data_IF_062273529378
#
_entry.id   IF_062273529378
#
_cell.length_a   1.000
_cell.length_b   1.000
_cell.length_c   1.000
_cell.angle_alpha   90.00
_cell.angle_beta   90.00
_cell.angle_gamma   90.00
#
_symmetry.space_group_name_H-M   'P 1'
#
loop_
_entity.id
_entity.type
_entity.pdbx_description
1 polymer ?
#
# COMPACT_ATOMS: atom_id res chain seq x y z
N UNK A 1 14.14 15.38 -6.43
CA UNK A 1 12.76 15.03 -6.51
C UNK A 1 12.21 15.53 -4.83
N UNK A 2 10.97 16.06 -4.07
CA UNK A 2 11.03 16.33 -3.03
C UNK A 2 9.80 15.14 -2.46
N UNK A 3 10.44 13.92 -2.19
CA UNK A 3 9.13 13.37 -1.86
C UNK A 3 9.06 13.77 -0.39
N UNK A 4 7.67 14.59 -0.40
CA UNK A 4 7.09 15.00 0.84
C UNK A 4 6.22 14.34 1.42
N UNK A 5 6.51 13.95 2.99
CA UNK A 5 5.73 12.67 3.45
C UNK A 5 4.72 13.19 4.56
N UNK A 6 4.23 14.65 4.20
CA UNK A 6 3.27 15.52 4.26
C UNK A 6 1.83 14.76 3.58
N UNK A 7 1.80 14.29 2.85
CA UNK A 7 0.67 13.68 1.63
C UNK A 7 -0.13 12.98 2.05
N UNK A 8 0.27 11.73 2.70
CA UNK A 8 -0.73 10.82 3.67
C UNK A 8 -1.28 11.52 5.20
N UNK A 9 -0.81 12.53 5.42
CA UNK A 9 -1.97 13.16 6.62
C UNK A 9 -2.63 14.64 6.35
N UNK A 10 -4.04 14.20 5.29
CA UNK A 10 -5.34 15.01 5.53
C UNK A 10 -5.12 16.01 4.49
N UNK A 11 -5.14 16.22 3.87
CA UNK A 11 -6.12 17.48 3.40
C UNK A 11 -7.78 16.61 2.81
N UNK A 12 -8.31 17.63 3.40
CA UNK A 12 -9.74 18.34 3.57
C UNK A 12 -9.58 19.35 2.68
N UNK A 13 -9.76 19.19 1.38
CA UNK A 13 -10.50 20.43 0.52
C UNK A 13 -12.19 20.15 0.43
N UNK A 14 -12.59 20.78 1.23
CA UNK A 14 -14.22 21.07 0.70
C UNK A 14 -14.26 21.68 -0.08
N UNK A 15 -15.28 21.00 -0.75
CA UNK A 15 -15.77 21.90 -2.56
C UNK A 15 -17.20 21.85 -2.78
N UNK A 16 -17.90 22.67 -2.78
CA UNK A 16 -19.66 21.98 -3.02
C UNK A 16 -19.70 22.23 -4.70
N UNK A 17 -20.62 21.31 -4.68
CA UNK A 17 -21.51 21.97 -5.76
C UNK A 17 -22.08 20.74 -6.33
N UNK A 18 -23.99 21.20 -6.21
CA UNK A 18 -24.66 20.61 -5.95
C UNK A 18 -25.58 19.88 -7.90
N UNK A 19 -26.98 19.04 -7.15
CA UNK A 19 -27.77 18.55 -8.11
C UNK A 19 -27.63 17.10 -8.88
N UNK A 20 -28.62 16.28 -8.42
CA UNK A 20 -30.16 17.17 -8.57
C UNK A 20 -31.09 15.45 -8.29
N UNK A 21 -32.28 15.60 -7.80
CA UNK A 21 -33.34 14.73 -7.56
C UNK A 21 -34.35 14.02 -8.92
N UNK A 22 -34.75 12.84 -9.14
CA UNK A 22 -35.77 12.33 -8.91
C UNK A 22 -35.71 10.91 -9.22
N UNK A 23 -36.42 9.97 -8.99
CA UNK A 23 -37.73 9.76 -8.84
C UNK A 23 -37.84 8.17 -8.53
N UNK A 24 -38.16 6.95 -8.53
CA UNK A 24 -39.87 6.97 -8.32
C UNK A 24 -40.24 5.47 -8.24
N UNK A 25 -40.99 4.71 -7.45
CA UNK A 25 -41.46 3.44 -8.18
C UNK A 25 -41.97 2.49 -7.13
N UNK A 26 -42.97 2.04 -6.58
CA UNK A 26 -43.74 1.40 -5.50
C UNK A 26 -44.02 0.31 -5.95
N UNK A 27 -44.37 -0.75 -5.11
CA UNK A 27 -45.52 -1.85 -4.32
C UNK A 27 -45.43 -2.90 -5.38
N UNK A 28 -45.11 -4.10 -4.71
CA UNK A 28 -45.50 -5.05 -5.42
C UNK A 28 -45.38 -6.49 -4.35
N UNK A 29 -46.62 -7.15 -3.87
CA UNK A 29 -46.56 -7.91 -2.37
C UNK A 29 -46.40 -9.53 -3.21
N UNK A 30 -46.38 -10.13 -1.95
CA UNK A 30 -47.05 -11.21 -1.48
C UNK A 30 -47.00 -12.65 -2.41
N UNK A 31 -45.94 -13.91 -2.29
CA UNK A 31 -46.55 -15.01 -2.18
C UNK A 31 -45.55 -15.95 -0.75
N UNK A 32 -46.25 -16.63 0.16
CA UNK A 32 -46.08 -17.51 1.26
C UNK A 32 -45.66 -18.88 0.82
N UNK A 33 -44.91 -19.49 1.26
CA UNK A 33 -44.93 -20.66 1.34
C UNK A 33 -43.94 -21.69 2.73
N UNK A 34 -44.60 -22.14 3.28
CA UNK A 34 -44.31 -22.53 4.39
C UNK A 34 -43.49 -23.97 3.98
N UNK A 35 -42.34 -24.10 4.95
CA UNK A 35 -41.50 -25.48 4.69
C UNK A 35 -40.34 -25.19 5.97
N UNK A 36 -40.53 -26.40 6.81
CA UNK A 36 -40.11 -26.77 8.14
C UNK A 36 -39.07 -26.71 8.65
N UNK A 37 -38.39 -26.72 10.10
CA UNK A 37 -37.42 -25.76 10.91
C UNK A 37 -36.19 -26.69 10.63
N UNK A 38 -35.25 -26.29 9.51
CA UNK A 38 -34.03 -26.34 9.55
C UNK A 38 -33.12 -26.26 10.68
N UNK A 39 -32.55 -26.50 11.69
CA UNK A 39 -31.50 -25.94 12.44
C UNK A 39 -30.50 -25.35 12.25
N UNK A 40 -30.93 -24.20 13.14
CA UNK A 40 -30.15 -23.08 12.95
C UNK A 40 -28.41 -23.45 12.30
N UNK A 41 -28.20 -22.43 11.70
CA UNK A 41 -26.95 -22.59 11.49
C UNK A 41 -26.45 -21.35 12.91
N UNK A 42 -25.34 -21.68 13.46
CA UNK A 42 -24.98 -20.59 14.44
C UNK A 42 -24.35 -19.96 12.98
N UNK A 43 -24.95 -18.09 13.07
CA UNK A 43 -24.45 -17.06 12.13
C UNK A 43 -23.23 -17.28 12.62
N UNK A 44 -22.04 -16.78 12.73
CA UNK A 44 -20.93 -16.36 12.95
C UNK A 44 -21.35 -15.05 12.56
N UNK A 45 -21.71 -13.95 13.36
CA UNK A 45 -21.39 -12.48 12.82
C UNK A 45 -19.97 -12.04 12.17
N UNK A 46 -19.74 -12.31 10.99
CA UNK A 46 -18.93 -11.61 10.94
C UNK A 46 -18.41 -10.45 11.39
N UNK A 47 -17.60 -10.01 11.98
CA UNK A 47 -17.34 -8.71 12.63
C UNK A 47 -16.84 -7.84 11.82
N UNK A 48 -17.74 -6.81 11.75
CA UNK A 48 -17.35 -5.86 10.96
C UNK A 48 -16.27 -5.01 11.19
N UNK A 49 -15.53 -5.45 9.84
CA UNK A 49 -14.07 -4.52 9.47
C UNK A 49 -14.17 -3.40 10.06
N UNK A 50 -13.07 -3.05 10.56
CA UNK A 50 -12.60 -1.53 11.27
C UNK A 50 -12.41 -0.38 9.91
N UNK A 51 -13.47 0.80 10.20
CA UNK A 51 -13.53 1.44 9.24
C UNK A 51 -12.31 2.31 8.67
N UNK A 52 -11.49 2.24 9.16
CA UNK A 52 -10.24 3.26 9.25
C UNK A 52 -8.51 2.24 9.85
N UNK A 53 -7.88 2.20 9.49
CA UNK A 53 -6.42 2.06 9.03
C UNK A 53 -5.65 2.33 10.96
N UNK A 54 -5.27 1.66 11.66
CA UNK A 54 -5.12 2.25 13.04
C UNK A 54 -3.66 3.35 12.65
N UNK A 55 -3.33 4.28 13.20
CA UNK A 55 -2.93 5.22 13.07
C UNK A 55 -1.44 4.84 13.29
N UNK A 56 -1.17 3.66 14.31
CA UNK A 56 0.26 2.97 14.94
C UNK A 56 0.64 2.04 13.29
N UNK A 57 -0.46 1.57 12.80
CA UNK A 57 0.23 1.02 11.29
C UNK A 57 0.44 1.79 10.22
N UNK A 58 -0.01 3.29 9.91
CA UNK A 58 -0.21 4.66 9.23
C UNK A 58 1.64 4.87 9.83
N UNK A 59 1.80 5.22 10.91
CA UNK A 59 3.04 5.52 11.16
C UNK A 59 4.31 4.74 11.00
N UNK A 60 4.13 3.13 11.17
CA UNK A 60 4.88 2.26 10.42
C UNK A 60 4.94 1.91 9.35
N UNK A 61 4.28 2.34 8.41
CA UNK A 61 4.67 2.50 7.10
C UNK A 61 5.56 3.97 6.44
N UNK A 62 4.68 4.86 6.65
CA UNK A 62 5.56 5.74 6.88
C UNK A 62 7.25 6.06 7.63
N UNK A 63 7.40 5.64 8.91
CA UNK A 63 8.30 4.93 8.63
C UNK A 63 9.58 3.99 8.33
N UNK A 64 8.72 3.53 7.38
CA UNK A 64 9.42 2.79 6.06
C UNK A 64 10.24 3.19 5.35
N UNK A 65 9.04 3.81 4.91
CA UNK A 65 9.32 4.92 3.27
C UNK A 65 10.59 6.07 4.18
N UNK A 66 10.43 6.58 5.17
CA UNK A 66 11.35 7.83 5.59
C UNK A 66 12.87 7.14 5.87
N UNK A 67 12.93 5.76 6.28
CA UNK A 67 14.06 5.38 6.32
C UNK A 67 14.91 5.13 4.79
N UNK A 68 14.28 5.05 3.92
CA UNK A 68 14.84 5.05 2.28
C UNK A 68 15.11 6.48 2.20
N UNK A 69 13.61 7.38 2.23
CA UNK A 69 13.59 8.70 1.63
C UNK A 69 14.94 9.78 2.36
N UNK A 70 14.97 9.14 3.69
CA UNK A 70 16.04 9.96 4.53
C UNK A 70 17.40 9.94 3.97
N UNK A 71 17.93 8.04 3.44
CA UNK A 71 19.18 7.88 2.73
C UNK A 71 19.15 8.24 1.29
N UNK A 72 18.10 8.64 0.47
CA UNK A 72 18.46 9.38 -0.63
C UNK A 72 18.69 10.53 -0.33
N UNK A 73 18.46 11.23 0.65
CA UNK A 73 18.40 12.76 0.75
C UNK A 73 20.00 12.98 1.15
N UNK A 74 20.66 11.69 1.31
CA UNK A 74 22.39 11.86 2.53
C UNK A 74 21.88 11.95 3.71
N UNK A 75 20.89 11.43 4.29
CA UNK A 75 20.57 12.19 5.89
C UNK A 75 20.75 10.82 6.25
N UNK A 76 21.65 9.95 6.50
CA UNK A 76 21.76 8.57 7.43
C UNK A 76 21.37 8.67 8.80
N UNK A 77 21.40 9.78 9.85
CA UNK A 77 21.20 10.39 11.27
C UNK A 77 19.65 9.86 11.45
N UNK A 78 19.04 10.68 10.45
CA UNK A 78 17.59 10.36 10.80
C UNK A 78 16.97 9.23 10.19
N UNK A 79 17.30 8.15 9.14
CA UNK A 79 17.13 7.72 8.56
C UNK A 79 17.51 6.41 9.68
N UNK A 80 18.25 6.05 10.17
CA UNK A 80 18.66 5.71 11.91
C UNK A 80 17.55 5.78 13.03
N UNK A 81 16.83 7.47 13.17
CA UNK A 81 16.24 7.49 13.99
C UNK A 81 14.93 6.84 13.47
N UNK A 82 14.28 6.96 12.55
CA UNK A 82 13.19 6.26 12.20
C UNK A 82 13.45 4.85 11.98
N UNK A 83 14.15 4.27 11.89
CA UNK A 83 14.49 3.15 11.39
C UNK A 83 14.48 2.49 13.07
N UNK A 84 14.76 3.05 14.22
CA UNK A 84 14.14 3.01 15.43
C UNK A 84 12.72 3.12 15.81
N UNK A 85 12.42 4.11 15.29
CA UNK A 85 10.63 4.06 15.63
C UNK A 85 9.84 3.08 14.83
N UNK A 86 10.12 3.01 13.44
CA UNK A 86 9.80 1.47 12.85
C UNK A 86 9.54 0.12 13.76
N UNK A 87 10.69 0.01 14.35
CA UNK A 87 10.88 -0.84 15.63
C UNK A 87 10.25 -0.61 16.19
N UNK A 88 10.13 0.76 17.01
CA UNK A 88 9.17 0.25 18.45
C UNK A 88 7.58 0.14 18.27
N UNK A 89 7.16 0.75 16.76
CA UNK A 89 5.92 0.41 16.53
C UNK A 89 5.37 -1.23 16.21
N UNK A 90 6.20 -1.58 15.40
CA UNK A 90 6.34 -2.97 15.42
C UNK A 90 6.57 -4.12 16.55
N UNK A 91 7.14 -3.55 17.45
CA UNK A 91 6.81 -4.40 18.54
C UNK A 91 5.99 -3.73 19.63
N UNK A 92 4.97 -2.87 19.33
CA UNK A 92 4.74 -1.86 19.94
C UNK A 92 2.94 -1.99 19.51
N UNK A 93 2.86 -0.88 19.54
CA UNK A 93 1.21 0.13 18.77
C UNK A 93 0.86 -0.38 17.76
N UNK A 94 1.51 -0.85 16.80
CA UNK A 94 1.80 -1.69 15.18
C UNK A 94 0.82 -2.97 15.49
N UNK A 95 1.57 -3.18 16.40
CA UNK A 95 1.70 -5.22 16.50
C UNK A 95 0.18 -5.37 17.41
N UNK A 96 -0.15 -4.26 18.46
CA UNK A 96 -1.32 -4.72 19.37
C UNK A 96 -2.78 -4.02 18.11
N UNK A 97 -2.47 -3.46 17.62
CA UNK A 97 -3.53 -3.12 16.59
C UNK A 97 -3.59 -4.08 15.92
N UNK A 98 -2.78 -4.84 15.23
CA UNK A 98 -2.87 -5.94 14.41
C UNK A 98 -3.66 -7.26 15.10
N UNK A 99 -3.21 -7.46 16.39
CA UNK A 99 -3.72 -8.47 17.22
C UNK A 99 -5.10 -8.29 17.20
N UNK A 100 -5.53 -6.74 17.68
CA UNK A 100 -6.82 -6.53 17.40
C UNK A 100 -7.44 -6.69 16.48
N UNK A 101 -7.45 -6.80 15.51
CA UNK A 101 -7.74 -6.93 14.05
C UNK A 101 -8.02 -8.32 13.50
N UNK A 102 -7.22 -9.29 14.47
CA UNK A 102 -7.07 -10.36 13.88
C UNK A 102 -5.89 -11.23 13.33
N UNK A 103 -5.32 -10.28 12.97
CA UNK A 103 -3.98 -10.78 12.69
C UNK A 103 -3.27 -11.91 12.92
N UNK A 104 -3.15 -12.79 11.87
CA UNK A 104 -2.23 -14.19 12.81
C UNK A 104 -0.77 -13.90 13.35
N UNK A 105 -0.47 -14.17 14.12
CA UNK A 105 1.02 -14.01 15.03
C UNK A 105 1.89 -14.13 14.23
N UNK A 106 2.01 -15.42 13.39
CA UNK A 106 2.96 -15.47 11.93
C UNK A 106 3.25 -13.96 11.24
N UNK A 107 1.96 -13.96 10.92
CA UNK A 107 2.05 -12.46 10.15
C UNK A 107 2.62 -11.04 10.36
N UNK A 108 2.38 -10.73 12.39
CA UNK A 108 2.88 -9.82 13.01
C UNK A 108 4.49 -10.48 13.34
N UNK A 109 4.84 -11.23 13.91
CA UNK A 109 6.12 -11.77 13.76
C UNK A 109 7.27 -11.75 12.37
N UNK A 110 6.58 -11.95 11.15
CA UNK A 110 7.11 -11.20 10.07
C UNK A 110 7.19 -9.40 9.65
N UNK A 111 6.26 -8.95 10.41
CA UNK A 111 6.64 -7.39 10.78
C UNK A 111 7.71 -6.95 11.44
N UNK A 112 7.70 -7.88 12.47
CA UNK A 112 8.54 -7.56 13.62
C UNK A 112 10.04 -8.02 13.19
N UNK A 113 10.19 -8.87 12.81
CA UNK A 113 11.52 -9.32 11.47
C UNK A 113 12.02 -8.55 11.35
N UNK A 114 10.96 -8.01 10.21
CA UNK A 114 11.43 -6.96 8.84
C UNK A 114 11.89 -5.75 9.97
N UNK A 115 11.21 -4.81 10.56
CA UNK A 115 11.40 -3.81 10.91
C UNK A 115 12.54 -4.02 12.12
N UNK A 116 13.08 -5.20 13.04
CA UNK A 116 14.32 -5.69 13.38
C UNK A 116 15.53 -5.66 12.62
N UNK A 117 14.96 -6.41 11.28
CA UNK A 117 16.63 -6.38 10.20
C UNK A 117 16.71 -4.84 9.77
N UNK A 118 15.71 -3.96 9.38
CA UNK A 118 15.86 -2.61 9.31
C UNK A 118 16.76 -1.65 10.12
N UNK A 119 16.53 -1.93 11.19
CA UNK A 119 16.80 -1.51 12.88
C UNK A 119 18.13 -1.78 12.40
N UNK A 120 18.56 -3.27 12.78
CA UNK A 120 20.18 -3.41 12.68
C UNK A 120 20.76 -2.79 12.01
N UNK A 121 20.29 -3.13 10.31
CA UNK A 121 21.46 -3.00 9.39
C UNK A 121 21.94 -1.01 9.23
N UNK A 122 20.61 -0.47 9.69
CA UNK A 122 20.11 1.14 9.36
C UNK A 122 21.73 1.47 10.63
N UNK A 123 21.61 0.97 11.48
CA UNK A 123 22.72 1.42 13.40
C UNK A 123 23.71 1.03 12.81
N UNK A 124 23.91 0.02 12.34
CA UNK A 124 25.24 -0.90 11.95
C UNK A 124 26.04 -0.17 10.83
N UNK A 125 25.13 1.13 10.19
CA UNK A 125 25.47 2.09 9.20
C UNK A 125 26.10 0.39 7.69
N UNK A 126 25.71 0.02 7.73
CA UNK A 126 25.10 -1.12 6.30
C UNK A 126 24.98 0.37 5.03
N UNK A 127 25.19 -0.67 3.75
CA UNK A 127 25.53 0.47 2.86
C UNK A 127 24.00 0.56 2.70
N UNK A 128 23.73 1.69 2.32
CA UNK A 128 22.58 2.56 1.87
C UNK A 128 21.50 1.89 1.36
N UNK A 129 21.71 1.34 0.03
CA UNK A 129 21.05 0.38 -0.68
C UNK A 129 20.43 -1.12 0.00
N UNK A 130 21.22 -1.42 0.99
CA UNK A 130 20.76 -2.71 1.67
C UNK A 130 19.51 -2.57 2.87
N UNK A 131 19.87 -1.69 3.38
CA UNK A 131 19.12 -0.91 4.50
C UNK A 131 17.43 -0.49 3.97
N UNK A 132 17.59 -0.07 3.09
CA UNK A 132 16.65 0.39 1.88
C UNK A 132 15.79 -0.58 1.53
N UNK A 133 16.32 -1.80 0.80
CA UNK A 133 16.02 -2.78 0.59
C UNK A 133 15.33 -3.53 1.97
N UNK A 134 15.84 -3.49 3.05
CA UNK A 134 14.83 -4.08 4.00
C UNK A 134 14.10 -3.08 4.74
N UNK A 135 13.74 -1.66 5.11
CA UNK A 135 12.93 -0.98 4.79
C UNK A 135 11.57 -1.43 3.98
N UNK A 136 12.03 -1.52 2.51
CA UNK A 136 10.85 -1.52 1.62
C UNK A 136 10.14 -2.89 1.83
N UNK A 137 10.79 -3.82 2.48
CA UNK A 137 10.46 -5.03 3.03
C UNK A 137 9.66 -4.76 4.22
N UNK A 138 8.88 -4.01 4.47
CA UNK A 138 8.32 -3.53 5.26
C UNK A 138 6.82 -3.57 4.89
N UNK A 139 7.38 -2.87 4.16
CA UNK A 139 6.14 -1.97 2.72
C UNK A 139 5.21 -3.11 2.25
N UNK A 140 5.92 -4.38 1.85
CA UNK A 140 5.79 -4.74 1.32
C UNK A 140 5.07 -6.05 2.04
N UNK A 141 4.33 -5.85 3.45
CA UNK A 141 3.49 -6.40 3.90
C UNK A 141 2.24 -5.63 4.47
N UNK A 142 2.34 -4.09 4.25
CA UNK A 142 1.79 -3.09 4.32
C UNK A 142 0.10 -3.20 3.84
N UNK A 143 0.29 -3.60 2.74
CA UNK A 143 -0.75 -3.89 1.79
C UNK A 143 -1.62 -4.80 2.09
N UNK A 144 -0.98 -5.99 2.94
CA UNK A 144 -2.04 -7.25 3.38
C UNK A 144 -2.26 -7.08 4.64
N UNK A 145 -2.03 -5.88 5.53
CA UNK A 145 -2.73 -5.70 6.48
C UNK A 145 -3.90 -4.76 6.57
N UNK A 146 -3.51 -3.86 5.10
CA UNK A 146 -4.34 -2.57 5.01
C UNK A 146 -6.33 -3.20 4.58
N UNK A 147 -5.36 -4.27 3.66
CA UNK A 147 -6.93 -5.08 2.99
C UNK A 147 -8.00 -5.16 4.10
N UNK A 148 -7.24 -5.29 5.21
CA UNK A 148 -8.45 -5.93 6.67
C UNK A 148 -9.14 -4.58 7.21
N UNK A 149 -9.17 -3.56 6.60
CA UNK A 149 -9.42 -1.94 7.04
C UNK A 149 -10.51 -1.59 5.24
N UNK A 150 -11.38 -1.00 6.24
CA UNK A 150 -12.46 -0.01 5.35
C UNK A 150 -11.45 0.78 4.85
N UNK A 151 -10.59 1.15 3.66
CA UNK A 151 -10.09 2.15 3.02
C UNK A 151 -10.50 2.64 1.82
N UNK A 152 -10.74 4.53 1.69
CA UNK A 152 -11.12 4.84 0.44
C UNK A 152 -10.38 3.75 -1.14
N UNK A 153 -8.89 4.53 -0.29
CA UNK A 153 -7.82 3.95 -1.22
C UNK A 153 -7.59 2.22 -1.40
N UNK A 154 -7.71 1.66 -2.96
CA UNK A 154 -7.57 0.14 -2.66
C UNK A 154 -6.28 -0.60 -2.41
N UNK A 155 -5.89 -1.39 -1.15
CA UNK A 155 -4.82 -1.85 -0.59
C UNK A 155 -3.93 -2.10 -1.83
N UNK A 156 -4.57 -2.52 -3.12
CA UNK A 156 -3.76 -2.58 -3.83
C UNK A 156 -2.50 -1.83 -4.62
N UNK A 157 -3.20 -0.04 -4.61
CA UNK A 157 -2.37 0.65 -5.05
C UNK A 157 -0.74 1.22 -4.04
N UNK A 158 -1.20 0.52 -2.62
CA UNK A 158 -0.28 0.57 -1.51
C UNK A 158 1.08 -0.71 -2.18
N UNK A 159 0.34 -1.55 -2.48
CA UNK A 159 1.20 -2.58 -3.06
C UNK A 159 2.01 -2.57 -4.39
N UNK A 160 1.46 -1.67 -5.45
CA UNK A 160 1.69 -0.87 -6.66
C UNK A 160 2.82 0.12 -6.20
N UNK A 161 3.09 0.58 -4.71
CA UNK A 161 4.17 1.57 -4.37
C UNK A 161 5.14 0.95 -3.78
N UNK A 162 5.14 0.12 -2.75
CA UNK A 162 6.02 -1.15 -2.59
C UNK A 162 7.27 -1.76 -4.02
N UNK A 163 6.06 -1.98 -5.07
CA UNK A 163 6.35 -2.97 -6.11
C UNK A 163 7.59 -2.06 -6.97
N UNK A 164 6.94 -0.81 -6.87
CA UNK A 164 7.55 0.31 -7.56
C UNK A 164 8.94 0.52 -7.70
N UNK A 165 8.98 0.86 -5.79
CA UNK A 165 10.17 0.95 -5.04
C UNK A 165 10.72 -0.17 -5.25
N UNK A 166 10.55 -1.28 -4.99
CA UNK A 166 11.18 -2.72 -4.89
C UNK A 166 12.06 -2.87 -6.87
N UNK A 167 11.44 -2.53 -7.53
CA UNK A 167 11.76 -2.67 -9.05
C UNK A 167 12.94 -1.24 -8.75
N UNK A 168 12.79 -0.42 -8.50
CA UNK A 168 13.88 0.26 -8.41
C UNK A 168 15.06 0.29 -7.45
N UNK A 169 15.06 -0.12 -6.66
CA UNK A 169 15.98 -0.87 -5.63
C UNK A 169 16.82 -2.29 -6.39
N UNK A 170 16.09 -2.98 -6.78
CA UNK A 170 16.23 -4.09 -7.61
C UNK A 170 17.42 -3.44 -8.91
N UNK A 171 16.85 -2.76 -9.66
CA UNK A 171 17.36 -2.17 -10.88
C UNK A 171 18.92 -1.24 -10.25
N UNK A 172 19.27 -0.26 -9.27
CA UNK A 172 20.41 0.01 -8.73
C UNK A 172 21.35 -1.18 -7.73
N UNK A 173 20.54 -2.26 -7.55
CA UNK A 173 21.06 -3.65 -7.14
C UNK A 173 21.71 -4.24 -8.29
N UNK A 174 21.80 -4.28 -9.78
CA UNK A 174 22.28 -4.51 -10.45
C UNK A 174 21.16 -6.34 -10.80
N UNK A 175 20.10 -6.62 -9.84
CA UNK A 175 19.72 -7.74 -9.82
C UNK A 175 18.55 -7.93 -10.46
N UNK A 176 19.33 -7.83 -12.29
CA UNK A 176 17.86 -8.25 -13.39
C UNK A 176 17.30 -9.75 -13.33
N UNK A 177 17.70 -11.07 -11.83
CA UNK A 177 16.45 -11.24 -11.66
C UNK A 177 15.31 -10.98 -11.24
N UNK A 178 15.83 -10.75 -9.91
CA UNK A 178 14.70 -10.01 -8.52
C UNK A 178 13.93 -8.66 -9.79
N UNK A 179 14.49 -7.91 -10.21
CA UNK A 179 14.12 -6.97 -10.92
C UNK A 179 12.41 -7.78 -11.80
N UNK A 180 12.91 -8.50 -12.61
CA UNK A 180 12.08 -9.53 -14.23
C UNK A 180 11.13 -10.34 -12.82
N UNK A 181 11.05 -10.10 -11.55
CA UNK A 181 10.11 -11.23 -11.02
C UNK A 181 9.20 -9.43 -10.26
N UNK A 182 9.75 -8.75 -9.24
CA UNK A 182 9.22 -7.70 -9.18
C UNK A 182 8.42 -7.40 -10.59
N UNK A 183 8.39 -7.06 -11.57
CA UNK A 183 7.73 -6.16 -12.80
C UNK A 183 6.88 -7.45 -13.42
N UNK A 184 6.88 -8.61 -12.99
CA UNK A 184 6.25 -9.80 -13.00
C UNK A 184 5.02 -9.15 -12.24
N UNK A 185 5.25 -9.52 -10.86
CA UNK A 185 4.47 -8.92 -9.83
C UNK A 185 3.62 -8.00 -9.77
N UNK A 186 4.11 -6.47 -10.14
CA UNK A 186 3.64 -5.42 -10.53
C UNK A 186 2.82 -5.19 -11.68
N UNK A 187 3.13 -5.98 -12.43
CA UNK A 187 2.11 -6.37 -13.62
C UNK A 187 0.75 -6.76 -13.55
N UNK A 188 0.78 -8.15 -12.05
CA UNK A 188 -0.32 -8.54 -12.09
C UNK A 188 -1.00 -7.65 -11.39
N UNK A 189 -0.60 -7.00 -10.48
CA UNK A 189 -1.52 -6.89 -9.29
C UNK A 189 -1.75 -5.09 -10.32
N UNK A 190 -1.32 -4.44 -11.11
CA UNK A 190 -1.55 -3.43 -12.16
C UNK A 190 -2.82 -4.51 -12.67
N UNK A 191 -3.08 -5.15 -13.33
CA UNK A 191 -4.26 -5.51 -14.25
C UNK A 191 -5.52 -5.73 -13.44
N UNK A 192 -5.26 -6.06 -11.93
CA UNK A 192 -6.55 -6.65 -11.32
C UNK A 192 -7.35 -5.22 -10.60
N UNK A 193 -6.00 -4.16 -10.65
CA UNK A 193 -6.48 -2.67 -9.80
C UNK A 193 -6.78 -2.00 -11.12
N UNK A 194 -6.54 -1.89 -12.63
CA UNK A 194 -6.95 -1.11 -13.48
C UNK A 194 -8.30 -0.92 -13.46
N UNK A 195 -9.08 -1.87 -13.74
CA UNK A 195 -10.86 -1.92 -13.80
C UNK A 195 -11.34 -0.89 -12.75
N UNK A 196 -11.00 -1.19 -11.56
CA UNK A 196 -11.40 -0.23 -10.39
C UNK A 196 -10.92 1.17 -10.74
N UNK A 197 -9.67 1.45 -11.08
CA UNK A 197 -9.11 3.13 -11.44
C UNK A 197 -10.08 3.54 -12.33
N UNK A 198 -10.14 3.12 -13.14
CA UNK A 198 -11.34 3.49 -14.38
C UNK A 198 -12.60 4.21 -14.04
N UNK A 199 -13.57 2.74 -13.25
CA UNK A 199 -14.59 3.59 -12.74
C UNK A 199 -14.33 4.52 -11.84
N UNK A 200 -12.94 4.79 -11.32
CA UNK A 200 -12.79 5.75 -10.71
C UNK A 200 -12.76 7.28 -10.82
N UNK A 201 -12.79 6.90 -12.55
CA UNK A 201 -12.07 8.48 -13.08
C UNK A 201 -11.30 8.43 -13.53
N UNK A 202 -10.18 7.83 -13.45
CA UNK A 202 -9.02 7.87 -13.28
C UNK A 202 -8.07 7.46 -14.58
N UNK A 203 -8.86 7.47 -15.88
CA UNK A 203 -8.53 6.80 -17.30
C UNK A 203 -7.45 7.28 -17.76
N UNK A 204 -6.96 8.40 -17.73
CA UNK A 204 -5.65 8.95 -17.94
C UNK A 204 -4.55 8.64 -17.50
N UNK A 205 -4.82 8.64 -15.72
CA UNK A 205 -3.93 7.84 -15.26
C UNK A 205 -3.39 6.73 -15.37
N UNK A 206 -4.67 6.02 -15.72
CA UNK A 206 -4.62 4.29 -15.91
C UNK A 206 -3.49 3.97 -17.40
N UNK A 207 -4.11 4.98 -18.47
CA UNK A 207 -3.42 4.75 -19.38
C UNK A 207 -1.27 5.33 -19.18
N UNK A 208 -1.26 5.95 -18.46
CA UNK A 208 -0.10 6.49 -18.31
C UNK A 208 0.84 5.36 -17.40
N UNK A 209 0.19 4.69 -16.71
CA UNK A 209 0.63 3.31 -15.78
C UNK A 209 0.34 1.89 -16.52
N UNK A 210 -0.33 1.48 -17.98
CA UNK A 210 -0.14 0.99 -18.88
C UNK A 210 0.96 0.97 -19.54
N UNK A 211 1.71 2.44 -19.44
CA UNK A 211 2.85 2.78 -20.57
C UNK A 211 3.90 2.04 -19.62
N UNK A 212 4.02 2.60 -18.44
CA UNK A 212 4.91 2.58 -17.36
C UNK A 212 5.01 1.12 -16.74
N UNK A 213 4.18 0.10 -16.94
CA UNK A 213 4.14 -0.89 -16.90
C UNK A 213 4.63 -2.39 -17.85
N UNK A 214 4.51 -1.15 -19.34
CA UNK A 214 4.94 -2.05 -20.35
C UNK A 214 6.57 -1.17 -20.89
N UNK A 215 7.09 -0.41 -20.31
CA UNK A 215 8.12 -0.40 -20.46
C UNK A 215 9.17 -1.01 -19.48
N UNK A 216 8.82 -0.96 -18.17
CA UNK A 216 9.89 -1.73 -17.61
C UNK A 216 9.40 -3.47 -17.46
N UNK A 217 8.46 -4.02 -17.99
CA UNK A 217 8.38 -5.55 -19.04
C UNK A 217 9.12 -5.24 -20.24
N UNK A 218 9.47 -4.33 -20.85
CA UNK A 218 10.43 -4.53 -22.04
C UNK A 218 11.83 -4.49 -21.83
N UNK A 219 12.09 -3.59 -20.63
CA UNK A 219 13.41 -3.59 -20.05
C UNK A 219 14.41 -2.50 -20.61
N UNK A 220 15.44 -2.94 -20.15
CA UNK A 220 16.52 -1.72 -20.53
C UNK A 220 17.60 -1.92 -19.94
N UNK A 221 18.27 -0.37 -19.58
CA UNK A 221 19.73 -0.48 -18.52
C UNK A 221 19.18 -0.32 -17.72
N UNK A 222 20.14 -0.91 -16.49
CA UNK A 222 19.37 -0.56 -15.01
C UNK A 222 19.19 0.69 -14.71
N UNK A 223 19.98 1.80 -15.25
CA UNK A 223 19.33 3.29 -14.55
C UNK A 223 18.23 3.45 -15.59
N UNK A 224 18.05 3.61 -17.08
CA UNK A 224 16.61 3.18 -17.23
C UNK A 224 15.36 2.95 -16.29
N UNK A 225 15.39 1.28 -15.82
CA UNK A 225 14.57 0.91 -15.19
C UNK A 225 14.61 1.63 -13.85
N UNK A 226 15.51 2.09 -13.42
CA UNK A 226 15.53 2.65 -12.19
C UNK A 226 14.40 4.20 -12.12
N UNK A 227 14.79 4.82 -13.35
CA UNK A 227 14.16 6.28 -13.25
C UNK A 227 12.26 5.83 -13.59
N UNK A 228 12.45 4.56 -14.52
CA UNK A 228 11.21 4.27 -15.07
C UNK A 228 9.93 3.92 -13.88
N UNK A 229 10.93 3.02 -12.60
CA UNK A 229 10.59 3.14 -11.62
C UNK A 229 9.77 4.03 -10.53
N UNK A 230 10.93 5.48 -10.58
CA UNK A 230 10.51 6.41 -9.71
C UNK A 230 9.35 7.04 -10.37
N UNK A 231 9.07 7.09 -11.63
CA UNK A 231 7.85 7.69 -12.11
C UNK A 231 6.90 6.86 -11.59
N UNK A 232 6.98 5.46 -11.41
CA UNK A 232 5.76 4.09 -11.54
C UNK A 232 5.32 5.23 -9.85
N UNK A 233 6.03 5.61 -8.66
CA UNK A 233 5.99 6.08 -7.27
C UNK A 233 4.84 7.30 -8.04
N UNK A 234 5.51 8.38 -8.27
CA UNK A 234 4.49 9.59 -9.03
C UNK A 234 3.25 9.18 -9.69
N UNK A 235 3.17 8.12 -10.42
CA UNK A 235 1.79 7.70 -10.90
C UNK A 235 1.02 7.17 -9.80
N UNK A 236 1.66 6.36 -8.93
CA UNK A 236 0.85 5.94 -7.90
C UNK A 236 0.23 6.75 -6.94
N UNK A 237 0.75 8.35 -6.40
CA UNK A 237 0.32 9.23 -5.52
C UNK A 237 -0.93 9.80 -6.83
N UNK A 238 -1.16 9.54 -8.21
CA UNK A 238 -2.09 10.54 -8.59
C UNK A 238 -3.17 9.18 -8.62
N UNK A 239 -3.16 8.11 -8.31
CA UNK A 239 -3.79 6.94 -8.46
C UNK A 239 -4.66 7.44 -6.98
N UNK A 240 -3.87 7.59 -6.01
CA UNK A 240 -4.55 7.88 -4.73
C UNK A 240 -5.36 9.28 -4.52
N UNK A 241 -5.17 10.25 -5.27
CA UNK A 241 -5.59 11.34 -5.60
C UNK A 241 -6.86 11.15 -5.91
N UNK A 242 -7.21 10.23 -7.08
CA UNK A 242 -8.44 9.62 -7.78
C UNK A 242 -9.57 9.22 -6.81
N UNK A 243 -8.95 8.04 -6.00
CA UNK A 243 -9.45 7.24 -5.03
C UNK A 243 -10.03 8.26 -3.81
N UNK A 244 -9.46 9.31 -3.70
CA UNK A 244 -9.91 9.92 -2.70
C UNK A 244 -10.81 11.33 -3.12
N UNK A 245 -10.92 11.47 -4.37
CA UNK A 245 -11.63 12.36 -4.87
C UNK A 245 -13.31 12.11 -5.33
N UNK A 246 -13.47 10.62 -4.96
CA UNK A 246 -15.03 10.27 -4.67
C UNK A 246 -15.54 10.58 -3.78
#
# INVERSE_FOLDING_TARGET
MIFNPVTRTRRLVAGLLAAGIVGGGTVGALAAAQGAPAKTPHTVTAAATPSTVPKPLTRAETAAEDVIGYLEKGQPAKSRAEARVLRGLAHGAAADALRKAGVPATQIAALQQRADRTARLSLRGAPALQVSQAANSVSGLMAGFYARYQDPVPAAVLRLDYLDRQAQLDAKAGDRANLRHTVQELAATWQRLRPQLIAAGGTSVATAYDRHVSALQHGGTAVASEKQAIHGLDLVDKMEAVFLAK
#
